data_IF_483507188007
#
_entry.id   IF_483507188007
#
_cell.length_a   1.000
_cell.length_b   1.000
_cell.length_c   1.000
_cell.angle_alpha   90.00
_cell.angle_beta   90.00
_cell.angle_gamma   90.00
#
_symmetry.space_group_name_H-M   'P 1'
#
loop_
_entity.id
_entity.type
_entity.pdbx_description
1 polymer ?
#
# COMPACT_ATOMS: atom_id res chain seq x y z
N UNK A 1 -12.34 -19.20 -33.73
CA UNK A 1 -12.30 -17.74 -33.11
C UNK A 1 -12.76 -18.44 -31.33
N UNK A 2 -13.98 -19.41 -31.36
CA UNK A 2 -14.80 -19.70 -29.89
C UNK A 2 -13.66 -20.51 -29.28
N UNK A 3 -12.80 -21.56 -29.51
CA UNK A 3 -11.91 -22.07 -28.97
C UNK A 3 -10.70 -21.35 -28.00
N UNK A 4 -9.86 -20.12 -28.68
CA UNK A 4 -8.78 -19.58 -28.03
C UNK A 4 -9.38 -18.76 -27.15
N UNK A 5 -10.91 -17.89 -27.18
CA UNK A 5 -11.42 -17.36 -26.17
C UNK A 5 -11.88 -18.07 -25.49
N UNK A 6 -12.43 -19.15 -25.42
CA UNK A 6 -12.80 -20.29 -23.49
C UNK A 6 -11.09 -20.51 -23.21
N UNK A 7 -10.11 -20.95 -23.97
CA UNK A 7 -8.69 -21.39 -23.53
C UNK A 7 -8.28 -20.00 -22.54
N UNK A 8 -8.35 -18.58 -23.38
CA UNK A 8 -7.98 -17.60 -22.73
C UNK A 8 -9.02 -16.94 -21.21
N UNK A 9 -10.01 -16.93 -21.20
CA UNK A 9 -10.98 -16.93 -20.08
C UNK A 9 -10.29 -18.11 -18.72
N UNK A 10 -10.67 -19.67 -19.11
CA UNK A 10 -10.37 -20.83 -18.58
C UNK A 10 -9.03 -20.36 -18.04
N UNK A 11 -8.10 -19.50 -18.57
CA UNK A 11 -6.75 -18.77 -17.96
C UNK A 11 -6.65 -17.65 -16.87
N UNK A 12 -7.70 -16.77 -17.40
CA UNK A 12 -7.57 -15.81 -16.73
C UNK A 12 -8.82 -15.76 -15.57
N UNK A 13 -9.81 -16.80 -15.22
CA UNK A 13 -10.21 -17.38 -14.20
C UNK A 13 -9.64 -18.35 -13.28
N UNK A 14 -8.56 -18.67 -13.77
CA UNK A 14 -7.73 -19.66 -13.47
C UNK A 14 -6.71 -18.68 -12.24
N UNK A 15 -6.11 -17.49 -13.26
CA UNK A 15 -5.17 -16.64 -12.51
C UNK A 15 -6.11 -15.96 -11.50
N UNK A 16 -7.16 -15.01 -11.67
CA UNK A 16 -7.96 -14.82 -10.79
C UNK A 16 -8.43 -15.53 -9.35
N UNK A 17 -8.34 -16.79 -9.73
CA UNK A 17 -8.47 -17.56 -8.06
C UNK A 17 -7.55 -17.74 -7.65
N UNK A 18 -6.44 -18.04 -8.11
CA UNK A 18 -5.29 -17.94 -6.81
C UNK A 18 -5.10 -16.22 -6.42
N UNK A 19 -5.40 -15.21 -7.46
CA UNK A 19 -5.07 -13.98 -6.25
C UNK A 19 -6.02 -13.94 -5.08
N UNK A 20 -7.64 -13.92 -5.61
CA UNK A 20 -8.32 -14.19 -4.75
C UNK A 20 -7.93 -15.30 -3.42
N UNK A 21 -7.59 -16.54 -3.57
CA UNK A 21 -7.09 -17.35 -2.91
C UNK A 21 -5.61 -16.94 -1.90
N UNK A 22 -5.31 -16.00 -2.73
CA UNK A 22 -3.83 -15.18 -1.92
C UNK A 22 -3.89 -14.36 -1.10
N UNK A 23 -5.06 -13.64 -1.46
CA UNK A 23 -5.55 -12.37 -0.32
C UNK A 23 -6.08 -12.97 0.37
N UNK A 24 -7.06 -14.07 0.39
CA UNK A 24 -8.20 -14.75 1.16
C UNK A 24 -7.42 -15.27 2.89
N UNK A 25 -6.47 -15.76 2.12
CA UNK A 25 -5.17 -16.21 2.95
C UNK A 25 -4.04 -15.38 3.87
N UNK A 26 -3.64 -14.18 3.08
CA UNK A 26 -3.25 -12.83 3.81
C UNK A 26 -3.93 -12.25 4.71
N UNK A 27 -5.27 -12.08 4.40
CA UNK A 27 -6.81 -11.59 5.20
C UNK A 27 -7.00 -12.40 6.78
N UNK A 28 -6.83 -13.74 6.26
CA UNK A 28 -7.08 -14.85 7.29
C UNK A 28 -5.72 -14.52 8.28
N UNK A 29 -4.75 -14.81 7.64
CA UNK A 29 -3.31 -14.77 8.24
C UNK A 29 -3.29 -13.51 9.65
N UNK A 30 -3.64 -12.40 8.73
CA UNK A 30 -3.66 -11.09 9.47
C UNK A 30 -4.47 -10.54 10.14
N UNK A 31 -6.13 -11.74 10.36
CA UNK A 31 -6.73 -11.58 11.71
C UNK A 31 -6.27 -12.74 12.65
N UNK A 32 -5.35 -14.07 12.76
CA UNK A 32 -5.12 -14.76 13.07
C UNK A 32 -3.79 -13.98 14.20
N UNK A 33 -3.17 -12.88 13.35
CA UNK A 33 -1.71 -12.35 13.87
C UNK A 33 -2.26 -11.73 14.78
N UNK A 34 -3.48 -11.13 14.68
CA UNK A 34 -3.91 -9.48 15.54
C UNK A 34 -4.17 -10.87 16.95
N UNK A 35 -5.07 -11.85 16.69
CA UNK A 35 -5.12 -12.59 17.96
C UNK A 35 -4.42 -13.13 18.66
N UNK A 36 -3.46 -13.77 17.56
CA UNK A 36 -2.05 -14.13 18.67
C UNK A 36 -1.38 -13.23 19.51
N UNK A 37 -1.13 -12.08 18.63
CA UNK A 37 -0.58 -11.20 19.52
C UNK A 37 -0.90 -10.24 20.27
N UNK A 38 -2.14 -9.70 20.69
CA UNK A 38 -3.01 -9.48 21.11
C UNK A 38 -3.52 -10.54 22.68
N UNK A 39 -3.01 -11.78 22.56
CA UNK A 39 -2.83 -12.70 23.75
C UNK A 39 -1.62 -12.70 24.42
N UNK A 40 -0.25 -12.08 23.84
CA UNK A 40 1.21 -11.79 24.44
C UNK A 40 1.64 -10.63 24.40
N UNK A 41 0.78 -9.45 24.27
CA UNK A 41 1.25 -8.70 24.01
C UNK A 41 0.22 -7.36 24.76
N UNK A 42 0.86 -6.30 26.07
CA UNK A 42 -0.27 -5.59 26.53
C UNK A 42 -0.24 -4.82 25.34
N UNK A 43 -1.81 -3.54 25.22
CA UNK A 43 -1.59 -2.38 24.58
C UNK A 43 -0.66 -1.36 23.96
N UNK A 44 0.25 -1.27 25.01
CA UNK A 44 1.78 -0.60 25.31
C UNK A 44 2.25 -1.13 24.38
N UNK A 45 2.69 -2.52 24.25
CA UNK A 45 3.76 -2.91 23.40
C UNK A 45 2.69 -3.48 22.21
N UNK A 46 2.05 -3.32 21.98
CA UNK A 46 1.27 -3.58 20.97
C UNK A 46 1.52 -2.52 20.25
N UNK A 47 1.67 -1.24 20.59
CA UNK A 47 1.31 0.38 20.23
C UNK A 47 2.79 0.48 19.94
N UNK A 48 3.98 0.24 20.57
CA UNK A 48 5.33 0.35 20.43
C UNK A 48 5.38 -0.53 19.19
N UNK A 49 5.02 -1.73 18.84
CA UNK A 49 5.65 -2.58 17.59
C UNK A 49 4.50 -1.59 16.53
N UNK A 50 3.11 -1.00 16.45
CA UNK A 50 2.93 -0.55 15.94
C UNK A 50 3.54 0.95 15.50
N UNK A 51 4.00 1.36 15.97
CA UNK A 51 4.92 2.48 15.65
C UNK A 51 6.29 2.16 14.96
N UNK A 52 7.33 1.24 15.66
CA UNK A 52 8.17 0.28 14.57
C UNK A 52 7.70 0.22 13.68
N UNK A 53 6.09 -0.63 12.76
CA UNK A 53 5.72 -0.55 11.57
C UNK A 53 5.82 0.21 11.29
N UNK A 54 5.21 1.77 11.45
CA UNK A 54 5.24 2.89 10.92
C UNK A 54 6.71 3.15 9.83
N UNK A 55 7.71 3.36 10.72
CA UNK A 55 9.17 3.36 11.27
C UNK A 55 9.82 2.72 9.57
N UNK A 56 9.39 1.57 9.61
CA UNK A 56 9.64 0.40 8.36
C UNK A 56 8.49 0.74 7.20
N UNK A 57 7.49 1.20 7.19
CA UNK A 57 6.50 1.85 6.37
C UNK A 57 6.70 2.73 5.55
N UNK A 58 7.56 3.99 6.52
CA UNK A 58 8.09 5.19 6.41
C UNK A 58 9.49 4.51 5.07
N UNK A 59 10.55 3.78 5.20
CA UNK A 59 11.78 3.78 4.51
C UNK A 59 11.10 2.58 3.28
N UNK A 60 9.68 1.59 3.26
CA UNK A 60 9.12 1.37 2.05
C UNK A 60 8.02 2.25 1.60
N UNK A 61 7.63 3.18 1.50
CA UNK A 61 6.75 4.16 0.97
C UNK A 61 8.28 4.88 0.01
N UNK A 62 8.53 6.02 0.88
CA UNK A 62 9.66 6.97 0.32
C UNK A 62 10.89 6.34 -0.47
N UNK A 63 11.17 4.98 0.12
CA UNK A 63 12.45 4.68 -1.30
C UNK A 63 12.41 3.18 -1.85
N UNK A 64 12.09 2.04 -0.89
CA UNK A 64 11.99 1.27 -1.33
C UNK A 64 10.96 0.59 -2.66
N UNK A 65 9.75 1.83 -2.25
CA UNK A 65 8.57 1.26 -2.86
C UNK A 65 8.42 2.34 -4.56
N UNK A 66 9.04 3.42 -4.17
CA UNK A 66 9.51 3.87 -5.46
C UNK A 66 10.52 3.31 -6.42
N UNK A 67 11.39 2.87 -6.10
CA UNK A 67 12.91 1.87 -6.52
C UNK A 67 11.96 0.94 -7.31
N UNK A 68 11.24 0.00 -6.80
CA UNK A 68 10.40 -1.43 -6.89
C UNK A 68 9.60 -1.03 -7.77
N UNK A 69 8.84 0.44 -7.76
CA UNK A 69 8.00 0.79 -9.21
C UNK A 69 8.76 0.74 -10.27
N UNK A 70 10.15 1.84 -10.38
CA UNK A 70 10.85 1.27 -11.41
C UNK A 70 11.48 0.39 -12.21
N UNK A 71 12.35 -0.48 -11.17
CA UNK A 71 12.44 -1.92 -11.38
C UNK A 71 11.31 -2.63 -12.19
N UNK A 72 10.05 -2.78 -11.48
CA UNK A 72 9.05 -3.71 -12.12
C UNK A 72 8.29 -2.89 -13.83
N UNK A 73 8.96 -1.25 -13.63
CA UNK A 73 8.20 -1.04 -15.23
C UNK A 73 9.53 -1.00 -16.16
N UNK A 74 10.82 -1.07 -16.07
CA UNK A 74 11.52 -1.40 -16.92
C UNK A 74 11.62 -2.78 -17.01
N UNK A 75 11.55 -3.71 -16.23
CA UNK A 75 11.27 -5.47 -16.98
C UNK A 75 11.03 -5.96 -18.12
N UNK A 76 9.94 -5.07 -18.76
CA UNK A 76 9.27 -5.66 -19.91
C UNK A 76 10.31 -4.88 -21.12
N UNK A 77 10.97 -4.13 -21.20
CA UNK A 77 11.62 -3.03 -21.69
C UNK A 77 13.08 -3.71 -22.01
N UNK A 78 13.57 -4.22 -20.78
CA UNK A 78 14.68 -5.00 -20.60
C UNK A 78 14.92 -6.37 -21.34
N UNK A 79 13.47 -7.23 -21.73
CA UNK A 79 13.19 -8.18 -21.79
C UNK A 79 13.28 -8.20 -23.65
N UNK A 80 12.39 -6.89 -24.01
CA UNK A 80 12.67 -6.95 -25.34
C UNK A 80 14.16 -6.62 -26.04
N UNK A 81 14.92 -5.75 -25.37
CA UNK A 81 16.14 -4.99 -25.39
C UNK A 81 17.19 -6.36 -25.42
N UNK A 82 16.93 -7.44 -24.88
CA UNK A 82 17.58 -8.45 -24.43
C UNK A 82 18.82 -8.28 -23.28
N UNK A 83 18.74 -7.39 -22.51
CA UNK A 83 19.34 -6.51 -21.63
C UNK A 83 19.34 -6.66 -20.17
N UNK A 84 18.57 -8.29 -20.05
CA UNK A 84 18.01 -8.52 -18.85
C UNK A 84 18.86 -8.88 -17.58
N UNK A 85 20.47 -9.05 -18.22
CA UNK A 85 21.63 -9.15 -16.88
C UNK A 85 22.20 -7.91 -16.41
N UNK A 86 22.12 -6.69 -17.68
CA UNK A 86 22.49 -5.34 -16.93
C UNK A 86 21.52 -5.19 -16.72
N UNK A 87 20.32 -5.39 -16.64
CA UNK A 87 18.71 -4.55 -15.74
C UNK A 87 18.84 -5.11 -14.55
N UNK A 88 19.31 -6.53 -14.44
CA UNK A 88 19.38 -7.50 -12.88
C UNK A 88 20.34 -6.35 -12.04
N UNK A 89 21.45 -6.55 -12.62
CA UNK A 89 22.53 -5.75 -12.37
C UNK A 89 22.49 -4.22 -11.94
N UNK A 90 21.78 -3.64 -12.47
CA UNK A 90 21.30 -2.29 -12.31
C UNK A 90 20.43 -1.83 -11.23
N UNK A 91 19.09 -3.21 -11.29
CA UNK A 91 18.24 -3.23 -10.48
C UNK A 91 19.39 -3.71 -8.85
N UNK A 92 19.78 -4.11 -8.98
CA UNK A 92 20.91 -4.93 -7.43
C UNK A 92 21.64 -3.53 -7.12
N UNK A 93 22.31 -2.86 -8.14
CA UNK A 93 23.49 -1.58 -7.66
C UNK A 93 22.09 -0.31 -7.17
N UNK A 94 20.91 -0.46 -7.72
CA UNK A 94 19.60 0.67 -7.17
C UNK A 94 19.86 0.48 -5.96
N UNK A 95 19.27 -0.41 -5.72
CA UNK A 95 18.33 -1.57 -4.42
C UNK A 95 19.84 -1.30 -3.79
N UNK A 96 21.28 -1.69 -3.59
CA UNK A 96 22.04 -1.40 -2.84
C UNK A 96 22.73 -0.22 -2.37
N UNK A 97 22.43 0.93 -3.23
CA UNK A 97 22.09 2.44 -2.72
C UNK A 97 21.34 2.90 -1.73
N UNK A 98 20.12 2.59 -1.90
CA UNK A 98 19.33 2.47 -1.43
C UNK A 98 19.12 2.07 -0.03
N UNK A 99 19.61 0.51 0.05
CA UNK A 99 20.55 0.10 1.30
C UNK A 99 21.10 0.79 2.37
N UNK A 100 22.68 1.90 1.18
CA UNK A 100 23.44 2.51 2.31
C UNK A 100 22.66 3.58 2.62
N UNK A 101 21.79 4.16 1.56
CA UNK A 101 21.22 5.67 2.59
C UNK A 101 20.08 5.42 3.39
N UNK A 102 19.36 4.11 3.29
CA UNK A 102 18.93 3.88 4.70
C UNK A 102 19.52 3.34 5.61
N UNK A 103 20.29 2.64 5.77
CA UNK A 103 21.35 2.27 6.84
C UNK A 103 22.35 3.46 7.33
N UNK A 104 22.54 4.79 7.04
CA UNK A 104 22.96 6.24 7.12
C UNK A 104 21.83 6.56 8.07
N UNK A 105 20.52 7.09 7.44
CA UNK A 105 19.51 7.34 8.27
C UNK A 105 19.08 6.80 9.38
N UNK A 106 19.18 5.53 8.97
CA UNK A 106 18.83 4.70 10.17
C UNK A 106 19.94 4.98 11.41
N UNK A 107 21.11 5.03 11.44
CA UNK A 107 22.20 5.01 12.12
C UNK A 107 22.04 6.38 12.94
N UNK A 108 21.83 7.16 11.83
CA UNK A 108 21.64 8.50 12.56
C UNK A 108 20.74 8.58 13.50
N UNK A 109 19.67 8.15 12.94
CA UNK A 109 18.07 7.91 13.81
C UNK A 109 18.46 7.37 15.55
N UNK A 110 19.25 6.31 15.43
CA UNK A 110 19.53 5.34 16.34
C UNK A 110 20.48 6.57 17.54
N UNK A 111 21.37 6.86 16.91
CA UNK A 111 22.59 7.93 17.30
C UNK A 111 21.83 8.93 18.22
N UNK A 112 20.91 9.53 17.52
CA UNK A 112 19.70 10.81 18.28
C UNK A 112 19.13 10.02 19.26
N UNK A 113 18.47 8.99 18.97
CA UNK A 113 18.01 7.84 20.52
C UNK A 113 18.46 8.13 21.82
N UNK A 114 19.85 7.55 21.21
CA UNK A 114 20.69 7.53 22.14
C UNK A 114 21.22 8.64 23.17
N UNK A 115 21.53 9.96 22.07
CA UNK A 115 22.04 11.21 22.54
C UNK A 115 20.49 11.86 22.90
N UNK A 116 19.04 11.71 23.12
CA UNK A 116 18.07 12.32 23.24
C UNK A 116 17.65 11.30 24.80
N UNK A 117 18.35 10.47 25.38
CA UNK A 117 18.07 9.33 26.28
C UNK A 117 16.91 8.48 26.11
N UNK A 118 16.94 8.17 25.36
CA UNK A 118 15.95 6.53 24.67
C UNK A 118 16.49 5.29 24.20
N UNK A 119 17.21 4.91 25.08
CA UNK A 119 17.89 3.93 24.18
C UNK A 119 16.94 2.37 24.30
N UNK A 120 15.88 2.55 24.89
CA UNK A 120 15.06 1.31 25.25
C UNK A 120 14.44 1.60 23.55
N UNK A 121 14.28 2.07 22.80
CA UNK A 121 13.97 2.21 21.59
C UNK A 121 14.95 1.86 20.46
N UNK A 122 16.25 1.40 20.72
CA UNK A 122 17.52 1.10 19.92
C UNK A 122 17.02 -0.38 19.40
N UNK A 123 16.82 -1.18 20.02
CA UNK A 123 16.55 -3.05 19.34
C UNK A 123 15.15 -2.62 18.40
N UNK A 124 14.14 -1.68 19.18
CA UNK A 124 12.35 -1.93 17.91
C UNK A 124 13.08 -1.10 16.78
N UNK A 125 13.90 -0.57 16.51
CA UNK A 125 13.97 1.09 15.82
C UNK A 125 14.85 -0.17 14.31
N UNK A 126 16.16 -0.32 15.73
CA UNK A 126 17.02 -1.43 14.95
C UNK A 126 16.09 -2.63 13.72
N UNK A 127 15.52 -3.17 14.44
CA UNK A 127 14.52 -4.70 13.55
C UNK A 127 13.67 -4.09 12.86
N UNK A 128 13.05 -2.83 13.10
CA UNK A 128 11.75 -2.15 12.03
C UNK A 128 12.44 -1.97 10.55
N UNK A 129 14.09 -1.36 10.94
CA UNK A 129 15.20 -0.67 9.83
C UNK A 129 15.29 -1.99 8.74
N UNK A 130 15.43 -3.13 9.44
CA UNK A 130 16.01 -4.21 9.02
C UNK A 130 15.06 -4.60 8.55
N UNK A 131 13.76 -5.18 9.10
CA UNK A 131 12.67 -5.66 8.51
C UNK A 131 12.01 -5.24 7.23
N UNK A 132 12.12 -2.90 7.22
CA UNK A 132 11.77 -2.38 6.27
C UNK A 132 12.96 -3.05 4.39
N UNK A 133 13.86 -3.22 4.50
CA UNK A 133 14.77 -3.74 4.01
C UNK A 133 14.69 -5.23 3.34
N UNK A 134 14.27 -5.98 4.12
CA UNK A 134 13.85 -7.01 3.75
C UNK A 134 12.36 -7.43 3.05
N UNK A 135 11.50 -6.40 3.19
CA UNK A 135 10.31 -6.99 2.45
C UNK A 135 10.52 -5.30 1.66
N UNK A 136 11.28 -4.92 1.51
CA UNK A 136 11.42 -3.79 0.23
C UNK A 136 11.83 -4.73 -1.01
N UNK A 137 13.00 -5.21 -0.49
CA UNK A 137 13.61 -6.68 -1.53
C UNK A 137 12.71 -7.63 -1.67
N UNK A 138 11.89 -7.98 -0.96
CA UNK A 138 10.80 -9.21 -1.35
C UNK A 138 9.28 -8.16 -2.33
N UNK A 139 9.51 -7.17 -2.07
CA UNK A 139 8.67 -6.02 -2.94
C UNK A 139 8.93 -6.27 -4.10
N UNK A 140 10.42 -5.58 -4.58
CA UNK A 140 11.25 -5.83 -5.56
C UNK A 140 11.16 -6.85 -6.53
N UNK A 141 10.94 -7.95 -6.06
CA UNK A 141 11.08 -9.33 -6.40
C UNK A 141 9.89 -9.72 -6.94
N UNK A 142 8.69 -9.37 -6.05
CA UNK A 142 7.00 -9.43 -6.56
C UNK A 142 6.61 -8.83 -7.36
N UNK A 143 7.59 -7.41 -7.75
CA UNK A 143 7.24 -6.06 -9.10
C UNK A 143 7.96 -7.06 -10.27
N UNK A 144 9.27 -7.68 -10.34
CA UNK A 144 9.58 -8.29 -11.13
C UNK A 144 8.57 -9.82 -11.62
N UNK A 145 7.86 -10.32 -10.78
CA UNK A 145 7.17 -11.33 -10.90
C UNK A 145 6.25 -11.20 -11.67
N UNK A 146 5.51 -9.99 -11.16
CA UNK A 146 4.34 -9.47 -11.78
C UNK A 146 4.38 -8.92 -12.66
N UNK A 147 5.59 -8.49 -13.28
CA UNK A 147 6.00 -7.75 -14.30
C UNK A 147 6.23 -8.92 -15.49
N UNK A 148 7.00 -9.92 -14.93
CA UNK A 148 6.98 -11.19 -16.03
C UNK A 148 5.21 -12.32 -16.16
N UNK A 149 4.73 -12.01 -15.25
CA UNK A 149 2.97 -12.39 -15.55
C UNK A 149 3.28 -13.83 -14.54
N UNK A 150 3.46 -13.77 -13.76
CA UNK A 150 3.84 -15.27 -12.50
C UNK A 150 3.01 -14.47 -11.44
N UNK A 151 1.94 -13.81 -11.44
CA UNK A 151 1.25 -13.45 -10.40
C UNK A 151 0.30 -14.91 -9.64
N UNK A 152 0.54 -15.88 -10.22
CA UNK A 152 0.30 -16.74 -8.71
C UNK A 152 1.35 -16.96 -7.52
N UNK A 153 2.91 -17.25 -8.52
CA UNK A 153 3.90 -17.51 -7.45
C UNK A 153 3.85 -15.83 -6.43
N UNK A 154 3.57 -14.84 -7.24
CA UNK A 154 3.64 -13.79 -6.03
C UNK A 154 2.60 -13.49 -4.75
N UNK A 155 1.34 -14.16 -5.36
CA UNK A 155 0.54 -14.32 -4.70
C UNK A 155 0.77 -15.61 -3.79
N UNK A 156 1.13 -16.36 -4.30
CA UNK A 156 1.45 -17.65 -3.06
C UNK A 156 2.52 -16.83 -2.10
N UNK A 157 3.77 -16.29 -1.96
CA UNK A 157 4.92 -15.79 -1.70
C UNK A 157 3.94 -14.92 -0.78
N UNK A 158 2.97 -13.92 -1.19
CA UNK A 158 2.25 -13.40 0.28
C UNK A 158 1.80 -14.35 1.23
N UNK A 159 0.97 -15.02 0.81
CA UNK A 159 -0.17 -15.83 1.34
C UNK A 159 0.96 -16.48 2.77
N UNK A 160 2.12 -17.43 2.12
CA UNK A 160 3.11 -17.90 2.47
C UNK A 160 3.99 -16.81 3.93
N UNK A 161 4.52 -15.63 3.23
CA UNK A 161 4.46 -14.12 4.30
C UNK A 161 3.77 -14.29 4.75
N UNK A 162 2.68 -14.24 5.36
CA UNK A 162 1.31 -13.57 6.53
C UNK A 162 1.40 -15.23 6.93
N UNK A 163 1.37 -16.19 6.86
CA UNK A 163 1.40 -17.65 7.85
C UNK A 163 3.03 -17.77 8.28
N UNK A 164 4.06 -17.25 7.54
CA UNK A 164 5.03 -17.45 8.29
C UNK A 164 5.45 -16.38 9.48
N UNK A 165 4.99 -15.31 9.25
CA UNK A 165 4.85 -14.23 10.29
C UNK A 165 4.57 -14.61 11.39
N UNK A 166 3.18 -15.41 11.37
CA UNK A 166 3.14 -15.41 12.55
C UNK A 166 3.48 -16.82 13.80
N UNK A 167 4.16 -17.77 12.71
CA UNK A 167 4.66 -19.12 13.26
C UNK A 167 6.25 -18.39 13.49
N UNK A 168 6.87 -17.74 12.87
CA UNK A 168 8.24 -17.01 13.78
C UNK A 168 8.01 -15.73 14.75
N UNK A 169 6.93 -15.19 14.60
CA UNK A 169 7.16 -13.86 15.77
C UNK A 169 6.90 -14.86 17.11
N UNK A 170 5.66 -15.81 16.84
CA UNK A 170 5.81 -16.39 18.08
C UNK A 170 6.99 -17.64 18.57
N UNK A 171 7.67 -18.13 17.79
CA UNK A 171 9.02 -19.02 18.05
C UNK A 171 10.04 -17.68 18.56
N UNK A 172 10.42 -16.79 18.14
CA UNK A 172 11.06 -15.65 18.54
C UNK A 172 10.19 -15.12 19.71
N UNK A 173 9.18 -14.67 20.31
CA UNK A 173 8.62 -14.47 21.48
C UNK A 173 8.50 -15.33 22.23
N UNK A 174 8.82 -16.43 22.47
CA UNK A 174 8.80 -17.89 23.07
C UNK A 174 10.40 -17.66 23.80
N UNK A 175 11.35 -17.36 22.86
CA UNK A 175 13.01 -17.24 22.85
C UNK A 175 13.48 -16.10 23.70
N UNK A 176 13.10 -14.73 23.08
CA UNK A 176 13.05 -13.38 23.97
C UNK A 176 12.54 -13.10 24.45
N UNK A 177 11.45 -13.26 25.17
CA UNK A 177 10.25 -13.02 25.99
C UNK A 177 9.26 -12.13 24.87
N UNK A 178 7.83 -11.93 25.31
CA UNK A 178 6.67 -11.00 24.78
C UNK A 178 6.91 -10.06 24.75
N UNK A 179 7.90 -8.80 23.86
CA UNK A 179 7.80 -7.70 23.42
C UNK A 179 7.48 -7.64 22.06
N UNK A 180 7.79 -6.15 22.03
CA UNK A 180 7.51 -5.63 20.59
C UNK A 180 8.30 -5.59 20.07
N UNK A 181 10.04 -5.95 20.27
CA UNK A 181 11.30 -6.15 19.12
C UNK A 181 11.08 -7.43 19.23
N UNK A 182 10.60 -8.24 19.75
CA UNK A 182 10.56 -9.58 19.34
C UNK A 182 9.86 -10.09 18.38
N UNK A 183 8.92 -9.64 18.14
CA UNK A 183 7.73 -9.92 17.02
C UNK A 183 8.33 -9.21 15.80
N UNK A 184 9.01 -7.80 15.80
CA UNK A 184 9.76 -7.29 14.41
C UNK A 184 11.11 -8.27 14.25
N UNK A 185 11.73 -9.27 15.11
CA UNK A 185 12.82 -10.15 14.86
C UNK A 185 12.20 -10.69 14.04
N UNK A 186 10.66 -11.42 14.55
CA UNK A 186 10.30 -12.53 13.77
C UNK A 186 9.64 -12.36 12.71
N UNK A 187 9.68 -11.04 12.40
CA UNK A 187 8.86 -10.49 11.09
C UNK A 187 10.21 -10.47 9.88
N UNK A 188 11.41 -9.81 10.34
CA UNK A 188 12.29 -10.49 9.39
C UNK A 188 13.24 -12.23 9.33
N UNK A 189 12.93 -12.44 10.17
CA UNK A 189 12.95 -14.03 10.15
C UNK A 189 12.08 -14.39 8.81
N UNK A 190 10.99 -14.14 8.75
CA UNK A 190 9.95 -14.41 7.50
C UNK A 190 9.88 -13.48 6.54
N UNK A 191 10.02 -12.71 6.43
CA UNK A 191 10.73 -11.75 5.28
C UNK A 191 12.02 -12.22 4.59
N UNK A 192 13.07 -12.78 5.32
CA UNK A 192 14.58 -13.34 5.20
C UNK A 192 14.25 -14.52 4.60
N UNK A 193 13.72 -15.61 4.58
CA UNK A 193 13.33 -16.75 4.21
C UNK A 193 12.26 -16.88 3.18
N UNK A 194 11.47 -15.19 3.05
CA UNK A 194 10.58 -15.48 1.97
C UNK A 194 11.20 -14.88 0.35
N UNK A 195 12.52 -13.98 0.79
CA UNK A 195 13.50 -13.68 0.05
C UNK A 195 14.18 -14.44 -0.70
N UNK A 196 15.00 -15.44 0.62
CA UNK A 196 15.81 -16.53 -0.25
C UNK A 196 14.91 -17.25 -0.89
N UNK A 197 13.62 -17.84 -0.94
CA UNK A 197 12.92 -18.43 -1.46
C UNK A 197 12.15 -17.90 -3.10
N UNK A 198 11.91 -17.00 -3.18
CA UNK A 198 11.84 -15.51 -3.95
C UNK A 198 13.64 -15.74 -5.04
N UNK A 199 14.51 -15.51 -4.42
CA UNK A 199 15.59 -15.09 -5.19
C UNK A 199 16.12 -16.60 -5.75
N UNK A 200 15.84 -17.89 -4.84
CA UNK A 200 16.40 -19.09 -5.97
C UNK A 200 15.27 -19.46 -6.56
N UNK A 201 14.19 -18.86 -6.61
CA UNK A 201 12.89 -19.10 -7.62
C UNK A 201 13.13 -18.01 -9.07
N UNK A 202 13.57 -16.89 -9.02
CA UNK A 202 14.13 -15.88 -9.67
C UNK A 202 15.50 -16.46 -10.69
N UNK A 203 16.53 -17.07 -9.79
CA UNK A 203 17.76 -17.86 -10.55
C UNK A 203 17.20 -18.82 -11.62
N UNK A 204 16.14 -19.73 -11.26
CA UNK A 204 15.76 -20.94 -11.74
C UNK A 204 15.34 -20.24 -13.00
N UNK A 205 14.68 -19.45 -12.84
CA UNK A 205 14.01 -18.78 -14.17
C UNK A 205 14.90 -18.49 -15.37
N UNK A 206 16.27 -18.00 -14.62
CA UNK A 206 16.84 -16.88 -15.69
C UNK A 206 17.73 -17.86 -16.16
N UNK A 207 18.48 -19.01 -15.07
CA UNK A 207 19.13 -20.26 -16.19
C UNK A 207 18.41 -20.94 -17.10
N UNK A 208 17.35 -20.61 -17.31
CA UNK A 208 16.55 -21.25 -18.74
C UNK A 208 16.70 -20.46 -19.51
N UNK A 209 16.99 -19.04 -19.75
CA UNK A 209 17.09 -18.34 -20.73
C UNK A 209 18.22 -18.49 -21.10
N UNK A 210 18.34 -19.01 -23.00
CA UNK A 210 19.73 -18.36 -23.33
C UNK A 210 19.81 -17.39 -23.91
N UNK A 211 20.87 -16.37 -23.17
CA UNK A 211 21.57 -15.02 -23.32
C UNK A 211 22.06 -15.29 -24.62
N UNK A 212 21.62 -14.32 -25.66
CA UNK A 212 22.52 -13.94 -27.05
C UNK A 212 23.75 -13.73 -26.61
N UNK A 213 24.81 -14.18 -26.83
CA UNK A 213 26.16 -12.97 -27.28
C UNK A 213 26.48 -12.02 -28.06
N UNK A 214 26.17 -11.10 -27.42
CA UNK A 214 25.92 -10.00 -27.93
C UNK A 214 25.74 -8.65 -28.12
N UNK A 215 24.48 -8.34 -27.13
CA UNK A 215 23.32 -7.63 -26.87
C UNK A 215 24.41 -6.00 -25.32
N UNK A 216 25.72 -6.37 -24.84
CA UNK A 216 26.15 -5.73 -24.56
C UNK A 216 26.37 -4.21 -24.79
N UNK A 217 25.69 -3.66 -25.22
CA UNK A 217 25.67 -2.67 -26.11
C UNK A 217 25.00 -1.36 -24.56
N UNK A 218 25.78 -0.67 -24.17
CA UNK A 218 25.66 0.14 -23.06
C UNK A 218 24.71 0.57 -22.84
N UNK A 219 23.08 -0.14 -22.57
CA UNK A 219 21.95 0.49 -21.71
C UNK A 219 22.50 0.30 -20.07
N UNK A 220 22.42 2.14 -20.11
CA UNK A 220 21.77 2.47 -18.53
C UNK A 220 20.44 2.33 -18.23
N UNK A 221 20.38 1.53 -17.31
CA UNK A 221 19.02 0.89 -16.77
C UNK A 221 18.47 1.71 -15.59
N UNK A 222 19.96 2.32 -14.75
CA UNK A 222 20.14 2.90 -13.68
C UNK A 222 19.31 3.96 -13.52
N UNK A 223 20.12 5.03 -14.80
CA UNK A 223 18.96 6.39 -14.64
C UNK A 223 17.57 6.41 -15.00
N UNK A 224 18.04 5.65 -15.61
CA UNK A 224 15.91 5.19 -16.27
C UNK A 224 15.68 4.63 -15.16
N UNK A 225 15.09 4.03 -14.29
CA UNK A 225 15.23 3.76 -13.21
C UNK A 225 14.84 4.91 -12.26
N UNK A 226 15.88 4.92 -11.94
CA UNK A 226 16.04 6.38 -10.75
C UNK A 226 14.65 7.53 -11.44
N UNK A 227 15.30 8.29 -12.51
CA UNK A 227 14.16 9.03 -12.91
C UNK A 227 13.34 9.07 -13.27
N UNK A 228 12.77 7.73 -12.89
CA UNK A 228 11.29 7.17 -13.03
C UNK A 228 10.60 6.50 -11.44
N UNK A 229 11.77 6.57 -10.76
CA UNK A 229 11.60 6.00 -8.74
C UNK A 229 11.07 7.49 -8.14
N UNK A 230 11.72 8.70 -8.55
CA UNK A 230 11.97 9.41 -7.62
C UNK A 230 10.43 10.54 -7.66
N UNK A 231 9.76 10.26 -8.03
CA UNK A 231 8.67 10.91 -7.89
C UNK A 231 7.78 10.47 -7.05
N UNK A 232 7.99 8.65 -7.63
CA UNK A 232 6.81 8.00 -6.54
C UNK A 232 7.58 8.08 -4.91
N UNK A 233 9.23 8.30 -4.89
CA UNK A 233 9.45 8.25 -3.37
C UNK A 233 9.20 9.62 -2.86
N UNK A 234 8.58 10.34 -4.05
CA UNK A 234 8.19 11.86 -3.06
C UNK A 234 6.85 12.19 -3.12
N UNK A 235 6.68 10.84 -3.08
CA UNK A 235 4.76 10.94 -3.05
C UNK A 235 4.62 10.20 -1.84
N UNK A 236 5.61 8.82 -1.84
CA UNK A 236 5.28 8.00 -0.56
C UNK A 236 5.68 9.05 0.61
N UNK A 237 5.99 9.98 1.10
CA UNK A 237 6.05 10.76 1.83
C UNK A 237 4.89 11.31 2.24
N UNK A 238 3.81 11.96 1.89
CA UNK A 238 2.49 12.31 1.92
C UNK A 238 1.77 10.87 2.32
N UNK A 239 1.81 10.04 1.35
CA UNK A 239 0.73 8.66 1.76
C UNK A 239 1.42 8.03 2.90
N UNK A 240 2.94 8.01 3.44
CA UNK A 240 3.66 7.99 4.95
C UNK A 240 2.57 8.72 5.52
N UNK A 241 2.22 9.84 5.87
CA UNK A 241 2.50 10.68 6.72
C UNK A 241 0.39 10.99 6.92
N UNK A 242 0.16 10.69 5.79
CA UNK A 242 -1.33 10.26 5.84
C UNK A 242 -1.85 9.09 6.69
N UNK A 243 -0.77 7.97 6.23
CA UNK A 243 -1.04 6.79 7.02
C UNK A 243 -0.55 6.23 8.45
N UNK A 244 0.06 7.47 8.61
CA UNK A 244 1.05 7.13 10.11
C UNK A 244 0.92 8.36 11.22
N UNK A 245 0.40 9.39 10.83
CA UNK A 245 -0.23 10.66 11.50
C UNK A 245 -1.10 10.23 12.24
N UNK A 246 -2.21 9.52 12.91
CA UNK A 246 -2.99 8.76 13.41
C UNK A 246 -2.08 8.42 14.94
N UNK A 247 -1.38 7.16 14.89
CA UNK A 247 -0.36 6.45 15.48
C UNK A 247 0.46 7.69 16.32
N UNK A 248 1.47 8.61 15.20
CA UNK A 248 1.74 9.06 15.92
C UNK A 248 1.42 11.13 17.00
N UNK A 249 0.22 11.02 16.21
CA UNK A 249 -0.56 12.11 17.20
C UNK A 249 -1.21 11.18 18.37
N UNK A 250 -1.67 9.95 18.58
CA UNK A 250 -1.55 9.37 19.78
C UNK A 250 -0.64 9.04 20.93
N UNK A 251 0.75 8.92 20.12
CA UNK A 251 2.03 8.96 20.69
C UNK A 251 2.58 9.83 21.37
N UNK A 252 2.24 11.05 21.07
CA UNK A 252 2.85 12.32 21.41
C UNK A 252 1.44 13.36 22.64
N UNK A 253 0.22 13.02 22.32
CA UNK A 253 -0.90 13.39 23.07
C UNK A 253 -1.66 12.25 24.17
N UNK A 254 -1.77 11.11 23.25
CA UNK A 254 -2.12 10.67 24.22
C UNK A 254 -1.40 9.46 25.03
N UNK A 255 -1.78 8.10 25.73
CA UNK A 255 -1.40 7.31 26.63
C UNK A 255 -0.73 6.31 25.25
N UNK A 256 0.59 5.52 25.82
CA UNK A 256 0.83 4.73 25.21
C UNK A 256 0.11 3.24 24.89
N UNK A 257 -0.85 3.30 25.60
CA UNK A 257 -1.93 2.12 25.20
C UNK A 257 -2.64 2.54 24.02
N UNK A 258 -3.02 3.38 24.04
CA UNK A 258 -4.11 4.39 22.45
C UNK A 258 -3.86 3.83 21.84
N UNK A 259 -2.35 4.09 21.39
CA UNK A 259 -1.90 3.40 20.06
C UNK A 259 -1.77 1.79 19.73
N UNK A 260 -1.83 0.69 20.81
CA UNK A 260 -1.95 -0.30 20.97
C UNK A 260 -3.50 -0.34 20.56
N UNK A 261 -4.33 0.23 21.07
CA UNK A 261 -5.91 0.07 21.06
C UNK A 261 -6.17 0.25 19.25
N UNK A 262 -5.98 1.64 19.15
CA UNK A 262 -5.93 2.25 17.76
C UNK A 262 -5.31 0.98 16.89
N UNK A 263 -4.26 0.67 17.27
CA UNK A 263 -3.71 -0.25 15.99
C UNK A 263 -4.51 -1.32 15.70
N UNK A 264 -4.89 -1.96 16.90
CA UNK A 264 -6.04 -3.11 16.39
C UNK A 264 -6.98 -2.70 16.16
N UNK A 265 -7.87 -1.97 16.49
CA UNK A 265 -9.21 -0.87 15.52
C UNK A 265 -8.88 -0.93 13.84
N UNK A 266 -7.25 0.05 14.07
CA UNK A 266 -7.60 -0.04 12.68
C UNK A 266 -7.17 -1.20 11.62
N UNK A 267 -6.29 -2.67 12.61
CA UNK A 267 -6.01 -3.65 11.43
C UNK A 267 -7.48 -4.85 11.48
N UNK A 268 -8.57 -3.88 12.38
CA UNK A 268 -9.94 -5.23 12.07
C UNK A 268 -10.83 -4.68 11.56
N UNK A 269 -11.05 -3.42 11.43
CA UNK A 269 -11.75 -2.24 10.90
C UNK A 269 -11.68 -1.96 9.53
N UNK A 270 -10.87 -0.88 9.25
CA UNK A 270 -10.06 0.00 8.30
C UNK A 270 -9.34 -0.96 7.52
N UNK A 271 -8.56 -1.81 8.14
CA UNK A 271 -7.47 -2.71 6.85
C UNK A 271 -8.24 -3.66 6.21
N UNK A 272 -9.20 -4.31 6.57
CA UNK A 272 -9.82 -5.37 5.79
C UNK A 272 -10.20 -4.47 4.91
N UNK A 273 -11.43 -3.27 5.09
CA UNK A 273 -12.07 -2.45 3.77
C UNK A 273 -10.70 -2.01 2.77
N UNK A 274 -9.74 -1.51 3.24
CA UNK A 274 -8.49 -1.00 2.53
C UNK A 274 -8.12 -1.76 0.95
N UNK A 275 -7.83 -2.97 1.58
CA UNK A 275 -7.88 -4.34 0.98
C UNK A 275 -8.51 -4.61 -0.19
N UNK A 276 -9.73 -4.86 0.14
CA UNK A 276 -10.54 -5.13 -0.73
C UNK A 276 -10.98 -4.05 -1.67
N UNK A 277 -11.01 -3.00 -1.11
CA UNK A 277 -10.66 -1.41 -2.46
C UNK A 277 -9.45 -1.66 -2.83
N UNK A 278 -8.30 -1.70 -2.52
CA UNK A 278 -7.03 -2.39 -3.40
C UNK A 278 -7.56 -3.05 -4.37
N UNK A 279 -7.71 -4.11 -4.23
CA UNK A 279 -8.35 -5.57 -5.29
C UNK A 279 -9.32 -5.55 -6.11
N UNK A 280 -10.25 -4.39 -5.61
CA UNK A 280 -11.12 -3.99 -6.27
C UNK A 280 -10.92 -3.02 -7.56
N UNK A 281 -9.73 -1.90 -6.73
CA UNK A 281 -9.46 -1.46 -7.91
C UNK A 281 -8.42 -1.78 -9.24
N UNK A 282 -7.71 -3.15 -8.63
CA UNK A 282 -6.74 -3.40 -9.49
C UNK A 282 -7.56 -3.95 -10.50
N UNK A 283 -9.03 -4.43 -10.37
CA UNK A 283 -9.61 -4.89 -11.46
C UNK A 283 -10.16 -3.62 -12.46
N UNK A 284 -10.58 -2.88 -11.99
CA UNK A 284 -11.26 -1.80 -12.21
C UNK A 284 -10.66 -0.62 -12.75
N UNK A 285 -9.29 -0.30 -12.65
CA UNK A 285 -8.43 0.66 -13.28
C UNK A 285 -8.38 -0.14 -14.86
N UNK A 286 -8.16 -1.19 -15.42
CA UNK A 286 -7.81 -1.24 -16.45
C UNK A 286 -9.30 -1.24 -17.35
N UNK A 287 -10.61 -1.53 -16.61
CA UNK A 287 -11.81 -1.45 -17.44
C UNK A 287 -12.27 0.87 -17.42
N UNK A 288 -12.18 1.24 -16.56
CA UNK A 288 -12.27 2.32 -16.48
C UNK A 288 -11.00 2.93 -17.83
N UNK A 289 -9.66 2.85 -17.75
CA UNK A 289 -8.52 2.74 -19.09
C UNK A 289 -8.99 2.64 -20.37
N UNK A 290 -9.30 1.04 -20.14
CA UNK A 290 -10.10 1.15 -21.90
C UNK A 290 -11.15 1.61 -22.00
N UNK A 291 -11.95 2.16 -21.52
CA UNK A 291 -13.65 2.26 -21.88
C UNK A 291 -13.17 3.90 -22.14
N UNK A 292 -11.97 4.45 -21.76
CA UNK A 292 -11.99 5.95 -21.23
C UNK A 292 -11.44 6.68 -22.97
N UNK A 293 -10.58 5.58 -23.31
CA UNK A 293 -9.24 5.74 -24.30
C UNK A 293 -8.32 6.85 -24.14
N UNK A 294 -8.43 7.86 -24.81
CA UNK A 294 -7.36 9.27 -24.99
C UNK A 294 -7.99 9.78 -24.38
N UNK A 295 -9.35 9.94 -23.42
CA UNK A 295 -10.35 10.70 -22.95
C UNK A 295 -11.30 12.21 -24.07
N UNK A 296 -11.18 11.58 -25.01
CA UNK A 296 -11.43 12.94 -26.11
C UNK A 296 -12.67 12.65 -26.74
N UNK A 297 -13.38 11.30 -26.38
CA UNK A 297 -14.62 10.59 -26.60
C UNK A 297 -15.93 11.13 -25.64
N UNK A 298 -16.48 11.83 -25.99
CA UNK A 298 -17.96 12.78 -24.88
C UNK A 298 -18.53 11.75 -24.21
N UNK A 299 -19.19 10.82 -25.64
CA UNK A 299 -19.94 9.59 -25.10
C UNK A 299 -19.11 8.76 -24.10
N UNK A 300 -17.93 8.09 -24.96
CA UNK A 300 -16.99 6.86 -23.58
C UNK A 300 -17.16 7.88 -22.64
N UNK A 301 -16.49 9.23 -22.28
CA UNK A 301 -16.63 9.91 -21.01
C UNK A 301 -17.42 9.60 -19.77
N UNK A 302 -18.67 9.83 -20.84
CA UNK A 302 -20.66 9.86 -20.21
C UNK A 302 -20.66 8.54 -19.62
N UNK A 303 -20.34 7.41 -20.23
CA UNK A 303 -19.94 5.76 -20.05
C UNK A 303 -19.40 5.68 -18.64
N UNK A 304 -18.17 6.00 -18.60
CA UNK A 304 -16.86 5.60 -17.54
C UNK A 304 -17.63 6.78 -16.37
N UNK A 305 -17.98 7.69 -16.74
CA UNK A 305 -18.81 8.64 -15.38
C UNK A 305 -20.11 8.23 -14.70
N UNK A 306 -21.02 7.53 -15.54
CA UNK A 306 -22.22 6.71 -15.22
C UNK A 306 -21.02 5.48 -14.51
N UNK A 307 -20.79 4.59 -14.88
CA UNK A 307 -20.02 3.61 -14.28
C UNK A 307 -19.42 3.75 -12.85
N UNK A 308 -18.69 5.00 -12.91
CA UNK A 308 -17.69 5.29 -11.60
C UNK A 308 -19.04 5.71 -10.35
N UNK A 309 -19.81 6.19 -10.75
CA UNK A 309 -20.30 7.01 -9.55
C UNK A 309 -21.38 5.72 -9.50
N UNK A 310 -22.25 5.28 -10.08
CA UNK A 310 -22.66 3.35 -9.90
C UNK A 310 -21.92 2.46 -8.69
N UNK A 311 -20.70 2.51 -8.84
CA UNK A 311 -19.35 1.81 -7.99
C UNK A 311 -19.56 2.99 -7.19
N UNK A 312 -19.37 4.05 -6.91
CA UNK A 312 -18.85 4.90 -5.80
C UNK A 312 -20.29 4.35 -4.93
N UNK A 313 -21.66 4.75 -5.70
CA UNK A 313 -22.68 4.39 -4.86
C UNK A 313 -23.08 3.04 -4.07
N UNK A 314 -22.87 2.36 -5.40
CA UNK A 314 -22.57 0.65 -4.21
C UNK A 314 -21.95 0.48 -3.61
N UNK A 315 -20.44 1.41 -3.46
CA UNK A 315 -19.32 0.99 -2.73
C UNK A 315 -20.11 1.59 -1.14
N UNK A 316 -20.52 2.70 -1.41
CA UNK A 316 -21.18 3.50 -0.07
C UNK A 316 -22.20 2.65 0.87
N UNK A 317 -23.37 2.32 -0.50
CA UNK A 317 -24.47 1.22 0.17
C UNK A 317 -23.61 -0.51 1.06
N UNK A 318 -22.50 -0.82 0.28
CA UNK A 318 -21.56 -2.34 1.13
C UNK A 318 -20.63 -1.50 2.28
N UNK A 319 -20.51 -0.15 2.32
CA UNK A 319 -19.79 0.68 3.07
C UNK A 319 -21.10 0.28 4.78
N UNK A 320 -22.30 0.83 4.31
CA UNK A 320 -23.32 1.04 5.38
C UNK A 320 -23.60 -0.16 5.96
N UNK A 321 -23.73 -1.10 5.10
CA UNK A 321 -24.32 -2.43 5.49
C UNK A 321 -22.73 -3.10 5.99
N UNK A 322 -21.94 -2.87 5.91
CA UNK A 322 -20.41 -3.39 6.69
C UNK A 322 -20.37 -2.93 8.17
N UNK A 323 -21.07 -1.08 8.06
CA UNK A 323 -20.95 -0.58 9.25
C UNK A 323 -22.69 -0.96 10.47
N UNK A 324 -23.78 -1.34 9.82
CA UNK A 324 -24.71 -2.14 10.70
C UNK A 324 -24.21 -3.18 10.77
N UNK A 325 -23.21 -4.35 10.36
CA UNK A 325 -22.70 -5.27 10.70
C UNK A 325 -21.89 -5.59 11.75
N UNK A 326 -21.28 -4.08 11.44
CA UNK A 326 -20.01 -4.21 12.47
C UNK A 326 -20.61 -3.13 13.77
N UNK A 327 -21.62 -2.73 14.07
CA UNK A 327 -22.25 -2.27 14.94
C UNK A 327 -22.92 -3.38 15.81
N UNK A 328 -23.47 -4.83 14.76
CA UNK A 328 -24.57 -5.37 15.42
C UNK A 328 -23.66 -6.32 15.83
N UNK A 329 -22.05 -6.27 15.65
CA UNK A 329 -21.51 -7.70 15.67
C UNK A 329 -20.35 -7.83 16.68
N UNK A 330 -19.90 -5.99 16.76
CA UNK A 330 -18.59 -5.70 17.37
C UNK A 330 -17.88 -6.30 18.54
N UNK A 331 -18.80 -6.51 19.70
CA UNK A 331 -18.50 -7.45 20.58
C UNK A 331 -18.31 -9.30 20.35
N UNK A 332 -18.59 -9.30 19.70
CA UNK A 332 -19.29 -11.19 19.45
C UNK A 332 -17.25 -11.28 18.29
N UNK A 333 -16.75 -10.09 17.27
CA UNK A 333 -16.19 -9.74 16.92
C UNK A 333 -14.73 -9.89 17.76
N UNK A 334 -14.79 -8.70 18.57
CA UNK A 334 -13.56 -8.89 19.56
C UNK A 334 -13.57 -9.78 20.22
N UNK A 335 -14.56 -10.42 21.19
CA UNK A 335 -14.40 -11.81 21.65
C UNK A 335 -13.64 -12.83 21.14
N UNK A 336 -13.90 -12.75 19.91
CA UNK A 336 -12.92 -14.14 18.81
C UNK A 336 -11.47 -13.90 18.50
N UNK A 337 -11.11 -12.60 17.87
CA UNK A 337 -10.36 -11.99 17.36
C UNK A 337 -9.29 -11.04 18.49
N UNK A 338 -10.01 -10.93 19.63
CA UNK A 338 -8.62 -10.34 20.53
C UNK A 338 -8.93 -10.67 21.76
N UNK A 339 -8.33 -10.64 22.60
CA UNK A 339 -8.00 -10.60 24.03
C UNK A 339 -9.00 -9.65 25.18
N UNK A 340 -8.66 -10.07 26.14
CA UNK A 340 -9.73 -9.34 27.14
C UNK A 340 -9.97 -7.55 27.09
N UNK A 341 -8.09 -7.55 27.24
CA UNK A 341 -7.84 -6.27 27.68
C UNK A 341 -8.01 -4.81 26.32
N UNK A 342 -8.46 -5.49 25.19
CA UNK A 342 -8.42 -4.80 24.09
C UNK A 342 -10.20 -4.73 23.80
N UNK A 343 -11.07 -5.61 24.61
CA UNK A 343 -12.36 -5.48 24.54
C UNK A 343 -13.28 -4.28 24.07
N UNK A 344 -13.08 -3.21 25.06
CA UNK A 344 -13.86 -2.04 25.47
C UNK A 344 -13.47 -0.92 24.78
N UNK A 345 -12.61 -0.82 23.98
CA UNK A 345 -13.06 -0.09 22.23
C UNK A 345 -13.32 -0.72 21.40
N UNK A 346 -14.39 -1.67 21.58
CA UNK A 346 -14.83 -2.77 20.70
C UNK A 346 -16.44 -1.94 20.13
N UNK A 347 -16.91 -0.97 20.76
CA UNK A 347 -17.87 -0.02 20.04
C UNK A 347 -17.32 0.83 19.03
N UNK A 348 -15.85 1.27 18.50
CA UNK A 348 -15.54 1.84 17.70
C UNK A 348 -14.95 1.78 16.40
N UNK A 349 -15.34 0.33 16.44
CA UNK A 349 -14.65 -0.64 15.48
C UNK A 349 -16.08 -0.28 14.08
N UNK A 350 -17.54 0.13 13.73
CA UNK A 350 -18.24 0.50 13.21
C UNK A 350 -17.75 2.00 12.62
N UNK A 351 -17.18 2.96 13.37
CA UNK A 351 -16.38 3.78 13.11
C UNK A 351 -15.39 3.77 11.85
N UNK A 352 -14.72 3.07 12.11
CA UNK A 352 -13.70 2.20 11.72
C UNK A 352 -13.49 1.99 9.89
N UNK A 353 -14.79 1.22 10.29
CA UNK A 353 -15.58 0.33 8.72
C UNK A 353 -16.06 1.63 8.43
N UNK A 354 -16.85 2.00 8.80
CA UNK A 354 -17.82 3.23 7.94
C UNK A 354 -16.08 4.33 7.30
N UNK A 355 -15.25 4.64 8.22
CA UNK A 355 -14.36 5.86 7.26
C UNK A 355 -13.75 4.84 6.38
N UNK A 356 -13.31 4.29 6.24
CA UNK A 356 -12.51 2.63 5.46
C UNK A 356 -13.11 2.85 4.34
N UNK A 357 -14.42 2.34 4.51
CA UNK A 357 -15.41 2.76 3.43
C UNK A 357 -15.94 3.65 2.52
N UNK A 358 -15.53 5.14 3.00
CA UNK A 358 -15.73 6.29 2.76
C UNK A 358 -14.50 6.72 1.76
N UNK A 359 -13.52 6.26 2.70
CA UNK A 359 -12.71 6.49 1.87
C UNK A 359 -12.27 5.81 0.59
N UNK A 360 -12.91 4.65 0.76
CA UNK A 360 -12.43 3.22 -0.44
C UNK A 360 -13.58 4.31 -1.62
N UNK A 361 -14.62 4.44 -1.38
CA UNK A 361 -15.70 5.45 -1.92
C UNK A 361 -14.75 6.70 -3.18
N UNK A 362 -14.19 7.49 -1.74
CA UNK A 362 -13.30 8.45 -2.60
C UNK A 362 -12.32 8.17 -3.83
N UNK A 363 -11.91 6.82 -3.39
CA UNK A 363 -10.43 6.12 -4.10
C UNK A 363 -11.30 5.70 -5.69
N UNK A 364 -12.62 5.16 -5.55
CA UNK A 364 -12.98 4.98 -6.94
C UNK A 364 -13.25 6.51 -8.08
N UNK A 365 -13.52 7.42 -7.44
CA UNK A 365 -13.61 8.75 -7.97
C UNK A 365 -12.03 9.31 -8.55
N UNK A 366 -10.90 9.36 -7.25
CA UNK A 366 -10.10 9.48 -7.94
C UNK A 366 -9.49 8.96 -9.03
N UNK A 367 -9.80 7.17 -9.65
CA UNK A 367 -9.47 6.42 -10.24
C UNK A 367 -10.09 7.17 -11.31
N UNK A 368 -11.30 7.28 -11.43
CA UNK A 368 -12.24 8.24 -12.48
C UNK A 368 -11.33 9.30 -12.82
N UNK A 369 -11.15 9.91 -12.16
CA UNK A 369 -10.36 11.69 -12.59
C UNK A 369 -9.09 10.90 -13.51
N UNK A 370 -8.01 9.96 -12.97
CA UNK A 370 -7.05 9.47 -13.36
C UNK A 370 -7.49 8.96 -15.16
N UNK A 371 -8.48 8.36 -15.24
CA UNK A 371 -8.83 7.90 -16.42
C UNK A 371 -9.23 9.08 -17.52
N UNK A 372 -9.37 10.18 -16.88
CA UNK A 372 -10.12 11.56 -17.76
C UNK A 372 -8.59 12.60 -17.98
N UNK A 373 -7.43 11.79 -17.37
CA UNK A 373 -6.03 12.44 -17.54
C UNK A 373 -6.39 13.76 -16.73
N UNK A 374 -6.85 13.75 -15.60
CA UNK A 374 -6.65 14.92 -14.42
C UNK A 374 -6.09 14.48 -13.68
N UNK A 375 -5.05 14.17 -13.51
CA UNK A 375 -3.52 13.58 -13.03
C UNK A 375 -2.95 15.14 -11.73
N UNK A 376 -3.06 16.09 -11.94
CA UNK A 376 -3.09 17.24 -11.37
C UNK A 376 -3.42 17.78 -10.68
N UNK A 377 -4.73 17.55 -10.61
CA UNK A 377 -5.93 18.22 -10.31
C UNK A 377 -6.12 16.76 -8.68
N UNK A 378 -6.03 15.87 -9.10
CA UNK A 378 -6.52 14.94 -8.56
C UNK A 378 -5.10 14.65 -7.12
N UNK A 379 -3.70 15.35 -7.81
CA UNK A 379 -2.35 14.86 -7.07
C UNK A 379 -2.73 16.16 -5.68
N UNK A 380 -3.34 17.45 -6.55
CA UNK A 380 -3.39 18.52 -5.51
C UNK A 380 -4.45 18.00 -4.29
N UNK A 381 -5.58 17.91 -4.57
CA UNK A 381 -6.33 17.46 -4.06
C UNK A 381 -5.96 16.09 -2.71
N UNK A 382 -5.06 15.73 -3.04
CA UNK A 382 -4.79 14.03 -2.04
C UNK A 382 -3.91 15.25 -1.00
N UNK A 383 -2.99 15.79 -1.81
CA UNK A 383 -2.13 16.58 -0.87
C UNK A 383 -2.64 17.09 0.47
N UNK A 384 -3.74 18.29 -0.22
CA UNK A 384 -4.12 18.96 0.80
C UNK A 384 -5.01 18.11 1.61
N UNK A 385 -5.72 17.20 1.15
CA UNK A 385 -6.33 16.51 2.19
C UNK A 385 -5.46 15.58 3.06
N UNK A 386 -4.81 15.16 2.62
CA UNK A 386 -3.35 14.45 3.63
C UNK A 386 -2.88 14.95 5.19
N UNK A 387 -2.69 16.47 4.47
CA UNK A 387 -2.30 17.40 5.29
C UNK A 387 -3.71 18.00 6.58
N UNK A 388 -4.70 17.73 5.72
CA UNK A 388 -5.85 18.34 6.55
C UNK A 388 -6.42 16.70 7.34
N UNK A 389 -5.87 15.73 6.97
CA UNK A 389 -6.00 14.28 7.82
C UNK A 389 -5.50 14.04 9.21
N UNK A 390 -3.59 14.91 8.68
CA UNK A 390 -2.52 15.20 10.28
C UNK A 390 -3.22 16.16 11.07
N UNK A 391 -3.54 17.06 10.75
CA UNK A 391 -4.66 18.73 11.40
C UNK A 391 -5.67 17.95 12.31
N UNK A 392 -6.32 17.16 11.70
CA UNK A 392 -7.58 16.14 12.25
C UNK A 392 -7.39 15.54 13.11
N UNK A 393 -6.15 14.51 13.01
CA UNK A 393 -6.05 13.54 13.46
C UNK A 393 -5.04 14.22 14.54
N UNK A 394 -4.06 15.60 15.04
CA UNK A 394 -3.56 15.93 15.92
C UNK A 394 -4.42 16.70 16.57
N UNK A 395 -5.36 17.39 16.31
CA UNK A 395 -6.79 17.41 17.17
C UNK A 395 -7.68 16.75 17.82
N UNK A 396 -8.14 15.86 16.87
CA UNK A 396 -8.83 14.78 17.21
C UNK A 396 -7.72 14.30 18.79
N UNK A 397 -6.72 13.55 18.47
CA UNK A 397 -6.02 13.09 19.57
C UNK A 397 -5.77 14.04 20.71
N UNK A 398 -5.52 15.67 20.23
CA UNK A 398 -5.54 16.56 21.70
C UNK A 398 -6.61 16.26 22.60
N UNK A 399 -8.13 16.53 22.12
CA UNK A 399 -9.44 16.55 22.91
C UNK A 399 -9.80 15.69 23.11
N UNK A 400 -9.95 14.58 22.91
CA UNK A 400 -10.60 13.07 23.03
C UNK A 400 -9.96 11.82 22.93
N UNK A 401 -8.61 11.70 22.21
CA UNK A 401 -7.38 10.86 22.35
C UNK A 401 -7.81 9.80 21.32
N UNK A 402 -7.98 7.98 22.13
CA UNK A 402 -8.36 7.54 20.85
C UNK A 402 -9.80 7.48 19.69
N UNK A 403 -10.80 8.25 21.01
CA UNK A 403 -11.98 8.10 20.26
C UNK A 403 -11.77 9.41 19.44
N UNK A 404 -11.38 10.47 19.61
CA UNK A 404 -10.84 11.93 18.94
C UNK A 404 -10.10 11.61 17.30
N UNK A 405 -8.99 10.40 17.39
CA UNK A 405 -8.59 10.26 16.40
C UNK A 405 -9.73 9.16 15.37
N UNK A 406 -10.52 8.04 16.53
CA UNK A 406 -11.45 7.71 15.41
C UNK A 406 -12.30 8.59 14.44
N UNK A 407 -12.74 9.37 15.48
CA UNK A 407 -13.43 10.40 14.49
C UNK A 407 -12.86 11.71 13.41
N UNK A 408 -11.22 11.64 13.88
CA UNK A 408 -10.76 12.41 12.88
C UNK A 408 -10.58 11.54 11.50
N UNK A 409 -10.18 10.24 11.49
CA UNK A 409 -10.06 9.43 10.49
C UNK A 409 -11.45 9.55 9.17
N UNK A 410 -12.61 9.77 10.04
CA UNK A 410 -14.43 9.57 9.66
C UNK A 410 -14.17 11.18 8.74
N UNK A 411 -14.13 12.15 10.22
CA UNK A 411 -13.80 13.30 9.29
C UNK A 411 -13.50 13.62 8.15
N UNK A 412 -12.15 12.96 7.79
CA UNK A 412 -11.05 13.40 6.91
C UNK A 412 -11.59 12.03 5.88
N UNK A 413 -12.43 11.00 5.95
CA UNK A 413 -12.92 10.15 4.38
C UNK A 413 -14.11 10.82 3.88
N UNK A 414 -14.87 11.70 4.77
CA UNK A 414 -15.92 12.54 4.51
C UNK A 414 -15.25 13.44 3.75
N UNK A 415 -14.40 14.28 4.03
CA UNK A 415 -13.69 15.91 3.69
C UNK A 415 -13.47 15.06 2.38
N UNK A 416 -12.47 14.05 1.51
CA UNK A 416 -11.54 13.19 1.48
C UNK A 416 -12.66 13.02 -0.11
N UNK A 417 -13.48 12.30 0.43
CA UNK A 417 -14.96 11.88 -0.87
C UNK A 417 -15.60 13.03 -1.25
N UNK A 418 -16.20 14.33 -0.82
CA UNK A 418 -16.52 15.54 -1.29
C UNK A 418 -15.89 16.12 -1.97
N UNK A 419 -14.80 16.24 -1.74
CA UNK A 419 -13.42 16.75 -2.89
C UNK A 419 -13.30 15.91 -4.13
N UNK A 420 -13.51 14.58 -3.65
CA UNK A 420 -13.38 14.24 -4.99
C UNK A 420 -14.67 13.87 -6.07
N UNK A 421 -15.86 13.76 -5.48
CA UNK A 421 -17.01 13.83 -6.20
C UNK A 421 -17.26 15.36 -6.76
N UNK A 422 -16.88 16.63 -5.95
CA UNK A 422 -16.61 17.74 -6.33
C UNK A 422 -15.68 17.82 -7.74
N UNK A 423 -14.75 17.00 -7.53
CA UNK A 423 -13.73 17.42 -8.95
C UNK A 423 -14.23 16.04 -9.91
N UNK A 424 -14.81 15.46 -9.43
CA UNK A 424 -15.68 14.42 -10.64
C UNK A 424 -17.18 15.00 -10.99
N UNK A 425 -17.61 15.58 -10.72
CA UNK A 425 -18.95 16.88 -11.05
C UNK A 425 -18.64 17.79 -11.94
N UNK A 426 -17.02 18.60 -11.29
CA UNK A 426 -17.06 19.65 -12.58
C UNK A 426 -16.56 18.93 -13.75
N UNK A 427 -17.72 19.58 -15.02
CA UNK A 427 -17.61 19.54 -16.32
C UNK A 427 -16.38 20.22 -17.07
N UNK A 428 -16.01 19.40 -17.91
CA UNK A 428 -14.72 19.72 -19.08
C UNK A 428 -15.25 21.33 -19.59
N UNK A 429 -14.31 22.21 -18.76
CA UNK A 429 -14.20 23.36 -19.51
C UNK A 429 -13.72 23.21 -21.33
N UNK A 430 -14.39 23.58 -22.15
CA UNK A 430 -13.87 23.81 -23.76
C UNK A 430 -12.93 24.93 -23.97
N UNK A 431 -12.24 25.04 -22.58
CA UNK A 431 -11.13 26.16 -22.90
C UNK A 431 -9.89 25.94 -23.41
N UNK A 432 -9.62 24.68 -23.65
CA UNK A 432 -8.55 24.01 -24.55
C UNK A 432 -8.57 23.84 -25.97
N UNK A 433 -9.58 24.25 -27.01
CA UNK A 433 -9.22 23.95 -28.23
C UNK A 433 -9.63 25.49 -29.09
N UNK A 434 -9.25 26.49 -28.40
CA UNK A 434 -9.33 27.73 -28.80
C UNK A 434 -7.50 28.07 -29.61
N UNK A 435 -6.52 27.47 -28.73
CA UNK A 435 -4.96 27.80 -28.38
C UNK A 435 -4.71 26.66 -29.86
N UNK A 436 -4.97 26.09 -30.60
CA UNK A 436 -4.52 25.21 -31.69
C UNK A 436 -5.53 25.83 -33.26
N UNK A 437 -6.12 26.69 -33.16
CA UNK A 437 -6.31 27.03 -34.65
C UNK A 437 -6.28 28.19 -34.78
N UNK A 438 -4.62 28.88 -35.21
CA UNK A 438 -4.43 29.77 -35.81
C UNK A 438 -3.86 29.20 -37.02
N UNK A 439 -4.45 28.90 -38.23
CA UNK A 439 -3.81 29.01 -39.49
C UNK A 439 -2.94 30.08 -39.88
N UNK A 440 -2.04 30.08 -39.96
CA UNK A 440 -1.15 30.66 -40.48
C UNK A 440 -1.20 30.58 -41.90
N UNK A 441 -1.72 31.84 -42.64
CA UNK A 441 -1.65 32.50 -43.72
C UNK A 441 -0.81 33.30 -43.97
N UNK A 442 0.17 32.54 -43.97
CA UNK A 442 1.15 33.58 -44.65
C UNK A 442 1.18 33.50 -46.32
N UNK A 443 0.51 34.89 -46.91
CA UNK A 443 0.82 35.00 -48.35
C UNK A 443 2.01 35.04 -48.81
N UNK A 444 2.13 34.40 -50.17
CA UNK A 444 3.13 34.89 -50.96
C UNK A 444 3.07 35.97 -51.25
N UNK A 445 4.37 36.91 -51.86
CA UNK A 445 4.41 37.63 -52.60
C UNK A 445 5.81 38.06 -52.53
#
# INVERSE_FOLDING_TARGET
MTDRRNSRFKRLAKEGSWIVAGQAAAVVGALVLVRVLTERLDPAQYGQLALGLTVAGLVNQTVLGGISAGIARHYSIACERLGLRAYLMDSARLLGYATIAVVIVGLTVMVNLVVLGYPQWLGLVAAAIIFSLLSGFTGALNGIQNAARQRAAAALNGGIDAWLRIGLAVAVMLLLGANSTAVVIGYCCSSFVVLLWQFFMLQKTMMGRKEQPGSAGGHCFLRQMWDFSWPFSAWGIFSWLQQASDRWALAGLGQPEDVGLYAVLSQLGYAPVAMVTTMAMTFLAPILYQRSGDASDSLRNATVHRLAWEMTFGSLVVTVLGGLTAFIAHEWLFRILVSAEYRHVSHLLPWMVMAGGIFAAGQILALKLLSEMKSARMATAKIVTALLGVAFNVYGASVAGLTGVVAALLAFAVVYLAWMMWLACERPHLHGQMAFMTPGLKSEE
#
